data_IF_560998708997
#
_entry.id   IF_560998708997
#
_cell.length_a   1.000
_cell.length_b   1.000
_cell.length_c   1.000
_cell.angle_alpha   90.00
_cell.angle_beta   90.00
_cell.angle_gamma   90.00
#
_symmetry.space_group_name_H-M   'P 1'
#
loop_
_entity.id
_entity.type
_entity.pdbx_description
1 polymer ?
#
# COMPACT_ATOMS: atom_id res chain seq x y z
N UNK A 1 -2.15 1.84 -48.61
CA UNK A 1 -2.22 0.75 -48.27
C UNK A 1 -1.52 0.95 -46.83
N UNK A 2 -2.30 1.58 -45.91
CA UNK A 2 -1.73 2.13 -44.56
C UNK A 2 -2.34 1.06 -43.52
N UNK A 3 -3.44 0.59 -44.00
CA UNK A 3 -5.24 -0.13 -42.84
C UNK A 3 -3.62 -1.28 -42.33
N UNK A 4 -3.31 -2.28 -43.08
CA UNK A 4 -2.68 -3.50 -42.06
C UNK A 4 -1.68 -3.43 -41.54
N UNK A 5 -0.75 -2.41 -41.21
CA UNK A 5 0.18 -2.36 -40.80
C UNK A 5 -0.64 -2.10 -38.71
N UNK A 6 -1.67 -0.97 -38.80
CA UNK A 6 -2.50 -0.55 -37.57
C UNK A 6 -2.77 -1.68 -36.75
N UNK A 7 -3.33 -2.78 -37.30
CA UNK A 7 -3.80 -4.04 -37.14
C UNK A 7 -3.13 -4.63 -36.23
N UNK A 8 -2.23 -5.19 -36.93
CA UNK A 8 -0.91 -5.57 -36.44
C UNK A 8 -0.29 -5.51 -35.14
N UNK A 9 -0.47 -4.34 -35.09
CA UNK A 9 0.55 -3.29 -33.98
C UNK A 9 -0.33 -3.49 -32.63
N UNK A 10 -1.92 -3.20 -32.95
CA UNK A 10 -2.91 -3.55 -31.77
C UNK A 10 -3.00 -5.00 -31.30
N UNK A 11 -2.65 -5.90 -32.58
CA UNK A 11 -2.85 -7.59 -32.24
C UNK A 11 -1.43 -8.04 -31.71
N UNK A 12 -0.49 -6.69 -31.62
CA UNK A 12 0.88 -7.63 -31.22
C UNK A 12 0.78 -7.01 -29.54
N UNK A 13 0.13 -5.87 -29.08
CA UNK A 13 -0.07 -5.19 -28.22
C UNK A 13 -0.95 -5.82 -27.07
N UNK A 14 -2.43 -6.13 -27.98
CA UNK A 14 -2.90 -6.98 -26.62
C UNK A 14 -2.54 -8.49 -26.56
N UNK A 15 -1.48 -9.00 -27.04
CA UNK A 15 -0.68 -10.62 -27.08
C UNK A 15 0.02 -10.16 -26.42
N UNK A 16 1.21 -9.13 -26.15
CA UNK A 16 2.28 -9.04 -25.08
C UNK A 16 1.57 -8.88 -23.61
N UNK A 17 0.34 -8.21 -23.52
CA UNK A 17 -0.48 -8.01 -22.33
C UNK A 17 -0.52 -9.27 -21.38
N UNK A 18 -1.21 -10.09 -22.13
CA UNK A 18 -2.06 -11.28 -21.57
C UNK A 18 -0.42 -12.53 -21.17
N UNK A 19 0.32 -12.44 -22.12
CA UNK A 19 1.44 -12.97 -22.14
C UNK A 19 2.26 -12.44 -20.63
N UNK A 20 2.42 -11.58 -20.07
CA UNK A 20 3.10 -10.18 -19.49
C UNK A 20 2.07 -10.65 -17.71
N UNK A 21 1.23 -10.78 -17.87
CA UNK A 21 0.19 -11.10 -16.61
C UNK A 21 0.28 -12.67 -16.07
N UNK A 22 0.71 -13.43 -17.11
CA UNK A 22 0.71 -14.68 -16.91
C UNK A 22 2.24 -14.86 -16.38
N UNK A 23 3.03 -14.07 -16.81
CA UNK A 23 5.09 -14.14 -16.49
C UNK A 23 4.59 -14.50 -15.08
N UNK A 24 4.08 -12.72 -14.46
CA UNK A 24 4.09 -12.42 -12.97
C UNK A 24 3.43 -13.21 -12.05
N UNK A 25 2.06 -13.36 -12.35
CA UNK A 25 1.27 -14.81 -11.86
C UNK A 25 2.41 -15.65 -11.21
N UNK A 26 2.76 -16.44 -12.32
CA UNK A 26 3.68 -17.30 -12.42
C UNK A 26 5.17 -17.14 -11.58
N UNK A 27 5.83 -16.37 -11.19
CA UNK A 27 6.81 -16.05 -10.77
C UNK A 27 6.34 -15.56 -9.27
N UNK A 28 5.16 -15.45 -9.36
CA UNK A 28 4.37 -15.30 -7.71
C UNK A 28 4.65 -16.47 -6.65
N UNK A 29 3.81 -17.39 -7.85
CA UNK A 29 3.23 -18.44 -7.00
C UNK A 29 4.30 -19.42 -7.20
N UNK A 30 5.83 -19.67 -8.12
CA UNK A 30 6.90 -20.24 -7.78
C UNK A 30 7.25 -19.87 -6.50
N UNK A 31 7.67 -18.28 -6.50
CA UNK A 31 8.38 -17.97 -5.18
C UNK A 31 7.81 -18.39 -3.99
N UNK A 32 6.43 -18.15 -3.71
CA UNK A 32 5.61 -18.49 -2.82
C UNK A 32 5.65 -20.02 -2.39
N UNK A 33 5.23 -20.59 -3.92
CA UNK A 33 5.75 -22.50 -3.12
C UNK A 33 6.90 -22.24 -2.68
N UNK A 34 8.29 -21.99 -3.16
CA UNK A 34 9.69 -22.09 -2.57
C UNK A 34 9.59 -21.35 -0.85
N UNK A 35 9.05 -20.39 -0.80
CA UNK A 35 8.73 -20.13 0.64
C UNK A 35 8.19 -20.82 1.62
N UNK A 36 6.98 -21.48 1.05
CA UNK A 36 5.79 -22.32 2.16
C UNK A 36 6.93 -23.81 1.86
N UNK A 37 7.78 -24.45 0.87
CA UNK A 37 8.34 -25.52 1.52
C UNK A 37 9.19 -25.67 2.19
N UNK A 38 10.48 -24.47 2.16
CA UNK A 38 10.98 -24.54 3.27
C UNK A 38 10.50 -24.23 4.65
N UNK A 39 9.03 -24.34 5.15
CA UNK A 39 8.44 -24.20 6.42
C UNK A 39 8.23 -25.63 7.15
N UNK A 40 8.95 -24.93 8.44
CA UNK A 40 8.37 -26.18 9.36
C UNK A 40 6.75 -27.12 8.86
N UNK A 41 6.48 -28.23 9.95
CA UNK A 41 5.14 -28.32 10.00
C UNK A 41 4.40 -27.24 10.93
N UNK A 42 5.01 -27.13 11.84
CA UNK A 42 4.85 -26.03 13.09
C UNK A 42 4.55 -24.65 12.62
N UNK A 43 5.59 -24.03 11.48
CA UNK A 43 5.42 -22.65 10.84
C UNK A 43 3.91 -22.67 9.95
N UNK A 44 3.65 -23.82 9.53
CA UNK A 44 3.11 -23.86 8.28
C UNK A 44 1.65 -24.54 8.48
N UNK A 45 1.68 -24.56 10.22
CA UNK A 45 0.48 -24.24 10.64
C UNK A 45 0.06 -22.65 11.08
N UNK A 46 0.49 -22.35 11.33
CA UNK A 46 0.42 -20.68 11.27
C UNK A 46 0.73 -19.73 9.87
N UNK A 47 1.45 -20.32 9.05
CA UNK A 47 1.69 -19.66 7.91
C UNK A 47 0.08 -19.66 7.06
N UNK A 48 -0.06 -21.15 6.79
CA UNK A 48 -0.95 -21.38 6.23
C UNK A 48 -3.03 -21.62 6.50
N UNK A 49 -3.63 -20.36 6.10
CA UNK A 49 -5.28 -20.26 6.79
C UNK A 49 -5.56 -20.37 5.31
N UNK A 50 -6.95 -21.31 5.71
CA UNK A 50 -7.94 -21.44 4.50
C UNK A 50 -8.17 -20.37 3.99
N UNK A 51 -8.44 -20.26 2.32
CA UNK A 51 -9.01 -19.12 1.41
C UNK A 51 -10.32 -18.37 2.01
N UNK A 52 -11.10 -19.33 2.59
CA UNK A 52 -12.18 -18.59 3.30
C UNK A 52 -12.42 -17.92 4.58
N UNK A 53 -10.79 -18.50 5.28
CA UNK A 53 -10.52 -17.74 6.40
C UNK A 53 -11.08 -16.15 6.66
N UNK A 54 -11.36 -15.35 7.56
CA UNK A 54 -12.01 -13.64 7.65
C UNK A 54 -11.01 -12.89 7.71
N UNK A 55 -9.72 -13.44 8.02
CA UNK A 55 -8.47 -12.58 8.25
C UNK A 55 -7.58 -12.74 6.87
N UNK A 56 -7.78 -12.94 5.83
CA UNK A 56 -8.25 -12.45 4.50
C UNK A 56 -8.63 -11.35 3.78
N UNK A 57 -9.75 -10.79 4.72
CA UNK A 57 -10.38 -9.60 4.21
C UNK A 57 -10.62 -8.94 5.17
N UNK A 58 -9.52 -8.88 6.03
CA UNK A 58 -9.01 -7.92 7.39
C UNK A 58 -8.21 -7.53 7.14
N UNK A 59 -7.61 -5.93 7.87
CA UNK A 59 -6.03 -5.79 7.79
C UNK A 59 -6.02 -4.67 9.01
N UNK A 60 -4.78 -4.45 9.51
CA UNK A 60 -4.54 -3.89 10.42
C UNK A 60 -3.09 -2.72 10.69
N UNK A 61 -2.96 -1.85 10.65
CA UNK A 61 -1.90 -0.77 10.63
C UNK A 61 -1.61 -0.62 11.84
N UNK A 62 -2.18 -1.02 13.48
CA UNK A 62 -1.66 -0.28 14.72
C UNK A 62 -0.35 -1.90 14.91
N UNK A 63 0.38 -1.15 16.15
CA UNK A 63 1.51 -1.57 16.66
C UNK A 63 1.07 -3.19 17.16
N UNK A 64 2.07 -4.67 16.44
CA UNK A 64 1.89 -5.84 17.52
C UNK A 64 1.41 -6.05 18.47
N UNK A 65 1.52 -5.41 19.49
CA UNK A 65 1.72 -4.96 20.70
C UNK A 65 0.08 -4.76 21.58
N UNK A 66 -0.56 -4.15 20.10
CA UNK A 66 -2.54 -3.49 20.21
C UNK A 66 -2.77 -4.50 19.38
N UNK A 67 -2.18 -4.69 18.10
CA UNK A 67 -3.27 -5.96 17.57
C UNK A 67 -2.66 -6.70 17.05
N UNK A 68 -2.56 -8.40 17.22
CA UNK A 68 -2.34 -9.33 17.00
C UNK A 68 -2.18 -9.53 15.27
N UNK A 69 -1.13 -10.70 14.82
CA UNK A 69 -1.06 -11.19 12.97
C UNK A 69 -1.76 -12.13 13.13
N UNK A 70 -2.14 -12.47 12.01
CA UNK A 70 -2.11 -14.09 11.63
C UNK A 70 -0.98 -14.19 10.79
N UNK A 71 -0.29 -15.76 10.84
CA UNK A 71 0.57 -16.10 9.86
C UNK A 71 2.09 -16.11 10.54
N UNK A 72 3.41 -16.83 10.05
CA UNK A 72 4.39 -16.51 10.55
C UNK A 72 5.38 -15.15 10.45
N UNK A 73 5.84 -14.90 11.99
CA UNK A 73 6.61 -13.90 11.61
C UNK A 73 8.07 -13.79 11.12
N UNK A 74 8.49 -12.60 10.78
CA UNK A 74 9.65 -12.66 10.37
C UNK A 74 10.75 -13.17 11.70
N UNK A 75 10.86 -12.88 12.74
CA UNK A 75 10.78 -13.09 14.05
C UNK A 75 11.11 -14.65 14.45
N UNK A 76 9.86 -15.03 13.70
CA UNK A 76 10.51 -16.59 13.77
C UNK A 76 10.85 -17.77 12.05
N UNK A 77 11.21 -16.68 11.41
CA UNK A 77 11.55 -17.59 10.49
C UNK A 77 13.43 -17.80 10.65
N UNK A 78 14.05 -19.08 10.02
CA UNK A 78 15.41 -18.97 9.53
C UNK A 78 16.28 -17.99 8.83
N UNK A 79 17.16 -17.40 8.79
CA UNK A 79 17.95 -17.04 7.78
C UNK A 79 17.73 -17.53 6.29
N UNK A 80 18.15 -18.69 6.09
CA UNK A 80 17.30 -19.26 4.61
C UNK A 80 15.88 -19.08 4.28
N UNK A 81 14.87 -19.20 5.26
CA UNK A 81 13.37 -18.44 5.25
C UNK A 81 13.12 -17.20 4.72
N UNK A 82 13.67 -16.33 5.89
CA UNK A 82 14.10 -14.84 5.37
C UNK A 82 14.71 -14.15 3.80
N UNK A 83 15.65 -15.00 3.56
CA UNK A 83 15.85 -15.00 2.06
C UNK A 83 14.91 -15.31 0.76
N UNK A 84 13.80 -16.79 1.24
CA UNK A 84 12.59 -16.94 0.27
C UNK A 84 11.68 -15.60 0.47
N UNK A 85 11.87 -15.11 1.72
CA UNK A 85 10.40 -14.32 1.85
C UNK A 85 10.96 -12.56 0.93
N UNK A 86 12.23 -12.76 1.03
CA UNK A 86 12.78 -11.18 0.44
C UNK A 86 12.79 -11.58 -1.09
N UNK A 87 12.99 -12.75 -1.59
CA UNK A 87 12.89 -13.16 -3.20
C UNK A 87 11.34 -12.91 -3.34
N UNK A 88 10.69 -13.50 -2.78
CA UNK A 88 8.85 -13.67 -2.33
C UNK A 88 8.72 -11.89 -2.95
N UNK A 89 9.03 -10.91 -1.96
CA UNK A 89 8.71 -9.57 -1.93
C UNK A 89 9.15 -8.99 -3.57
N UNK A 90 10.63 -9.42 -3.82
CA UNK A 90 11.14 -8.77 -4.91
C UNK A 90 10.53 -9.10 -6.29
N UNK A 91 9.77 -10.23 -6.11
CA UNK A 91 9.19 -10.43 -7.45
C UNK A 91 7.49 -10.02 -7.31
N UNK A 92 7.00 -9.68 -6.32
CA UNK A 92 5.49 -9.36 -5.97
C UNK A 92 5.45 -7.59 -6.22
N UNK A 93 6.58 -6.80 -5.34
CA UNK A 93 6.73 -5.90 -5.35
C UNK A 93 7.81 -5.30 -6.74
N UNK A 94 7.57 -3.50 -7.47
CA UNK A 94 8.63 -3.29 -8.19
C UNK A 94 9.84 -2.50 -6.87
N UNK A 95 11.41 -2.50 -7.70
CA UNK A 95 12.31 -2.24 -6.53
C UNK A 95 11.82 -0.85 -5.64
N UNK A 96 10.98 0.09 -6.01
CA UNK A 96 10.31 1.25 -5.39
C UNK A 96 9.59 0.75 -4.10
N UNK A 97 8.43 -0.08 -4.44
CA UNK A 97 7.72 -0.70 -3.34
C UNK A 97 8.29 -1.65 -2.62
N UNK A 98 9.10 -2.42 -3.07
CA UNK A 98 10.18 -2.96 -1.97
C UNK A 98 10.69 -1.98 -1.41
N UNK A 99 11.77 -1.21 -1.96
CA UNK A 99 12.38 -0.05 -0.73
C UNK A 99 11.49 0.30 0.58
N UNK A 100 10.46 0.77 0.10
CA UNK A 100 8.93 1.01 0.56
C UNK A 100 9.13 0.34 2.09
N UNK A 101 8.59 -0.85 1.60
CA UNK A 101 8.41 -1.96 2.29
C UNK A 101 9.14 -2.08 3.27
N UNK A 102 10.21 -2.20 3.36
CA UNK A 102 11.38 -2.69 3.70
C UNK A 102 11.90 -1.53 4.65
N UNK A 103 11.75 -0.62 4.35
CA UNK A 103 12.04 0.92 4.89
C UNK A 103 10.99 1.12 5.91
N UNK A 104 9.61 0.33 6.05
CA UNK A 104 9.00 0.91 6.93
C UNK A 104 9.41 0.01 7.84
N UNK A 105 9.78 -1.22 7.63
CA UNK A 105 10.15 -2.65 8.60
C UNK A 105 11.06 -1.89 9.41
N UNK A 106 11.87 -0.84 8.74
CA UNK A 106 13.50 -1.13 9.29
C UNK A 106 13.25 0.76 10.50
N UNK A 107 12.23 0.92 9.82
CA UNK A 107 11.97 2.09 11.01
C UNK A 107 11.81 1.70 12.65
N UNK A 108 10.61 0.37 11.96
CA UNK A 108 10.24 -0.07 13.50
C UNK A 108 11.70 -0.29 14.51
N UNK A 109 12.60 -0.21 14.13
CA UNK A 109 13.73 -0.63 14.97
C UNK A 109 14.15 0.49 15.34
N UNK A 110 14.25 1.24 14.31
CA UNK A 110 15.05 2.46 14.82
C UNK A 110 13.68 3.46 15.48
N UNK A 111 12.16 3.29 15.99
CA UNK A 111 11.42 3.78 16.94
C UNK A 111 11.91 2.81 18.39
N UNK A 112 12.56 1.35 17.97
CA UNK A 112 13.05 0.91 19.56
C UNK A 112 13.93 1.03 19.89
N UNK A 113 14.75 2.03 19.27
CA UNK A 113 16.09 2.77 19.78
C UNK A 113 15.89 3.85 20.27
N UNK A 114 15.30 4.70 19.71
CA UNK A 114 14.59 5.88 19.99
C UNK A 114 13.95 5.64 21.42
N UNK A 115 13.17 5.10 21.77
CA UNK A 115 12.47 4.86 23.29
C UNK A 115 14.02 4.13 24.14
N UNK A 116 14.89 3.47 23.71
CA UNK A 116 15.73 3.25 24.83
C UNK A 116 16.59 4.63 25.06
N UNK A 117 17.03 5.30 23.97
CA UNK A 117 17.82 6.67 24.14
C UNK A 117 17.38 7.40 24.48
N UNK A 118 16.19 8.19 24.77
CA UNK A 118 15.61 8.68 25.62
C UNK A 118 15.04 8.16 26.60
N UNK A 119 15.06 7.25 27.37
CA UNK A 119 15.05 6.58 28.40
C UNK A 119 16.66 6.77 29.04
N UNK A 120 17.78 6.58 28.72
CA UNK A 120 19.00 6.96 29.03
C UNK A 120 19.26 8.33 29.32
N UNK A 121 18.79 8.99 28.42
CA UNK A 121 18.95 10.00 28.54
C UNK A 121 17.78 11.46 29.47
N UNK A 122 16.74 10.41 30.19
CA UNK A 122 15.96 10.65 31.63
C UNK A 122 14.74 11.60 30.70
N UNK A 123 14.51 11.45 29.05
CA UNK A 123 13.07 12.13 28.45
C UNK A 123 12.07 11.57 28.66
N UNK A 124 12.33 10.16 29.10
CA UNK A 124 10.78 9.29 29.21
C UNK A 124 11.50 8.57 30.48
N UNK A 125 10.20 8.43 31.46
CA UNK A 125 9.99 7.24 33.01
C UNK A 125 10.09 5.94 32.44
N UNK A 126 10.02 5.13 33.68
CA UNK A 126 9.82 3.93 33.37
C UNK A 126 8.51 3.64 32.92
N UNK A 127 7.72 4.20 33.56
CA UNK A 127 6.38 3.67 32.78
C UNK A 127 5.95 4.14 32.00
N UNK A 128 6.28 5.22 31.10
CA UNK A 128 6.14 5.71 29.29
C UNK A 128 7.24 4.43 29.02
N UNK A 129 7.90 4.55 29.61
CA UNK A 129 9.21 3.09 28.63
C UNK A 129 8.43 1.84 28.36
N UNK A 130 7.97 1.70 29.13
CA UNK A 130 7.23 0.82 29.44
C UNK A 130 5.74 0.23 28.36
N UNK A 131 5.52 1.38 28.40
CA UNK A 131 4.03 1.68 27.11
C UNK A 131 4.69 1.52 26.19
N UNK A 132 5.83 1.94 26.04
CA UNK A 132 6.29 2.19 24.26
C UNK A 132 6.92 0.80 24.37
N UNK A 133 7.61 0.29 25.10
CA UNK A 133 8.08 -1.77 25.09
C UNK A 133 6.89 -2.66 24.42
N UNK A 134 6.01 -2.05 25.55
CA UNK A 134 4.79 -2.97 24.60
C UNK A 134 4.17 -2.83 23.70
N UNK A 135 4.15 -1.70 23.42
CA UNK A 135 4.26 -1.69 21.04
C UNK A 135 4.65 -2.51 20.59
N UNK A 136 5.87 -3.37 20.53
CA UNK A 136 6.43 -4.17 19.87
C UNK A 136 7.41 -3.70 19.14
N UNK A 137 7.43 -2.75 18.42
CA UNK A 137 7.94 -2.29 17.06
C UNK A 137 9.54 -2.45 17.31
N UNK A 138 9.18 -3.73 15.96
CA UNK A 138 10.72 -4.17 15.66
C UNK A 138 10.23 -4.84 13.83
N UNK A 139 11.72 -4.68 13.04
CA UNK A 139 11.14 -5.12 11.97
C UNK A 139 10.99 -7.03 12.24
N UNK A 140 10.87 -7.64 13.15
CA UNK A 140 10.86 -8.90 13.34
C UNK A 140 9.37 -8.87 13.50
N UNK A 141 8.47 -8.49 14.04
CA UNK A 141 7.26 -8.50 13.94
C UNK A 141 6.28 -7.80 13.26
N UNK A 142 6.65 -8.29 11.75
CA UNK A 142 6.21 -8.33 10.60
C UNK A 142 5.57 -9.94 10.01
N UNK A 143 4.55 -10.24 9.52
CA UNK A 143 3.98 -11.17 9.56
C UNK A 143 3.75 -12.15 7.70
N UNK A 144 3.53 -12.90 7.39
CA UNK A 144 3.30 -13.28 6.23
C UNK A 144 2.31 -14.92 6.79
N UNK A 145 1.16 -14.54 5.98
CA UNK A 145 0.19 -15.09 6.29
C UNK A 145 -0.58 -15.57 4.56
N UNK A 146 -0.88 -17.14 4.22
CA UNK A 146 -0.90 -17.39 3.20
C UNK A 146 -2.50 -18.25 3.43
N UNK A 147 -3.60 -17.66 1.99
CA UNK A 147 -4.97 -18.28 2.19
C UNK A 147 -5.13 -18.65 0.92
N UNK A 148 -4.82 -20.35 1.25
CA UNK A 148 -4.68 -21.43 0.50
C UNK A 148 -3.72 -21.74 -0.02
N UNK A 149 -3.29 -22.37 -0.96
CA UNK A 149 -1.78 -22.72 -1.46
C UNK A 149 -1.60 -22.06 -2.94
N UNK A 150 -0.51 -22.03 -3.21
CA UNK A 150 0.07 -21.19 -4.21
C UNK A 150 -0.05 -22.43 -6.00
N UNK A 151 -0.59 -23.57 -5.51
CA UNK A 151 -1.06 -24.62 -6.16
C UNK A 151 -2.54 -24.01 -6.60
N UNK A 152 -2.93 -23.66 -5.97
CA UNK A 152 -4.78 -23.48 -5.84
C UNK A 152 -5.33 -22.48 -6.85
N UNK A 153 -6.14 -22.65 -7.49
CA UNK A 153 -6.71 -21.49 -8.28
C UNK A 153 -6.88 -20.07 -7.70
N UNK A 154 -7.58 -19.99 -6.49
CA UNK A 154 -7.96 -19.58 -6.08
C UNK A 154 -7.01 -19.06 -4.53
N UNK A 155 -5.98 -18.54 -4.50
CA UNK A 155 -5.81 -17.99 -3.17
C UNK A 155 -4.98 -17.17 -2.97
N UNK A 156 -4.24 -17.06 -1.93
CA UNK A 156 -3.61 -15.07 -1.93
C UNK A 156 -2.52 -15.17 -0.67
N UNK A 157 -2.01 -14.35 -0.28
CA UNK A 157 -0.88 -14.02 0.72
C UNK A 157 -1.30 -12.22 1.11
N UNK A 158 -0.64 -12.19 2.26
CA UNK A 158 -0.72 -11.14 3.03
C UNK A 158 0.41 -11.31 3.97
N UNK A 159 0.92 -9.74 3.65
CA UNK A 159 2.45 -9.34 4.70
C UNK A 159 1.61 -8.30 5.36
N UNK A 160 1.90 -8.53 6.72
CA UNK A 160 1.48 -7.31 7.48
C UNK A 160 1.96 -6.98 8.91
N UNK A 161 2.01 -6.04 9.33
CA UNK A 161 2.89 -5.21 10.87
C UNK A 161 2.28 -4.23 11.11
N UNK A 162 3.42 -3.15 11.72
CA UNK A 162 3.15 -1.99 12.00
C UNK A 162 3.53 -1.17 10.95
N UNK A 163 2.08 -0.46 10.49
CA UNK A 163 2.19 0.18 9.17
C UNK A 163 2.49 -0.14 7.89
N UNK A 164 2.35 -1.29 7.36
CA UNK A 164 2.38 -1.92 6.29
C UNK A 164 1.35 -3.19 6.72
N UNK A 165 0.10 -3.15 5.25
CA UNK A 165 -0.66 -4.16 5.20
C UNK A 165 -0.84 -4.14 3.59
N UNK A 166 -0.27 -5.23 2.70
CA UNK A 166 -0.22 -5.80 1.11
C UNK A 166 -0.68 -6.84 1.38
N UNK A 167 -1.74 -6.77 0.39
CA UNK A 167 -2.91 -7.96 0.45
C UNK A 167 -2.95 -8.30 -1.37
N UNK A 168 -2.11 -9.61 -1.20
CA UNK A 168 -2.39 -10.53 -2.54
C UNK A 168 -4.03 -11.37 -2.71
N UNK A 169 -4.23 -11.27 -4.39
CA UNK A 169 -5.52 -12.20 -4.07
C UNK A 169 -5.60 -12.65 -5.74
N UNK A 170 -5.32 -13.72 -6.00
CA UNK A 170 -4.96 -14.46 -7.37
C UNK A 170 -5.83 -15.42 -7.47
N UNK A 171 -6.88 -15.31 -8.89
CA UNK A 171 -7.62 -16.50 -8.90
C UNK A 171 -7.83 -16.70 -10.73
N UNK A 172 -6.74 -17.72 -10.88
CA UNK A 172 -6.31 -18.16 -12.33
C UNK A 172 -5.05 -17.23 -12.32
N UNK A 173 -4.76 -16.60 -13.46
CA UNK A 173 -3.88 -15.70 -13.73
C UNK A 173 -4.10 -14.50 -13.35
N UNK A 174 -5.02 -14.04 -12.98
CA UNK A 174 -5.50 -12.92 -12.57
C UNK A 174 -5.15 -12.19 -10.80
N UNK A 175 -4.89 -11.02 -10.52
CA UNK A 175 -4.34 -10.79 -9.18
C UNK A 175 -4.70 -9.61 -9.09
N UNK A 176 -5.29 -9.24 -8.06
CA UNK A 176 -5.90 -8.25 -7.45
C UNK A 176 -4.43 -7.87 -6.15
N UNK A 177 -4.47 -6.56 -6.23
CA UNK A 177 -3.16 -6.15 -5.50
C UNK A 177 -3.71 -4.80 -4.26
N UNK A 178 -4.92 -5.50 -3.65
CA UNK A 178 -5.22 -4.01 -2.71
C UNK A 178 -6.33 -4.75 -1.76
N UNK A 179 -6.34 -4.08 0.10
CA UNK A 179 -5.56 -2.72 0.29
C UNK A 179 -4.13 -2.81 -0.11
N UNK A 180 -3.51 -2.04 -0.17
CA UNK A 180 -2.29 -1.44 0.22
C UNK A 180 -2.44 -0.41 0.64
N UNK A 181 -2.05 -0.56 2.11
CA UNK A 181 -1.81 0.34 2.95
C UNK A 181 0.25 0.44 3.26
N UNK A 182 0.57 1.32 3.61
CA UNK A 182 1.72 1.84 3.70
C UNK A 182 1.67 2.93 4.93
N UNK A 183 2.35 3.03 5.97
CA UNK A 183 2.84 4.57 6.73
C UNK A 183 3.95 4.21 6.86
N UNK A 184 4.54 5.41 7.99
CA UNK A 184 5.76 5.84 8.85
C UNK A 184 5.87 6.81 10.00
N UNK A 185 6.40 6.37 10.74
CA UNK A 185 6.37 7.09 12.15
C UNK A 185 8.21 6.52 12.54
N UNK A 186 8.53 7.42 12.57
CA UNK A 186 8.53 9.47 12.29
C UNK A 186 8.48 8.94 10.84
N UNK A 187 7.50 10.45 9.91
CA UNK A 187 7.45 10.76 8.53
C UNK A 187 9.06 11.13 7.84
N UNK A 188 9.84 11.70 8.73
CA UNK A 188 11.24 12.26 8.74
C UNK A 188 11.86 11.98 10.01
N UNK A 189 13.36 11.29 9.50
CA UNK A 189 13.78 11.20 11.04
C UNK A 189 14.36 12.42 11.41
N UNK A 190 14.48 12.73 12.54
CA UNK A 190 14.93 14.19 12.78
C UNK A 190 16.20 13.81 13.51
N UNK A 191 16.92 12.74 13.79
CA UNK A 191 18.14 12.39 14.74
C UNK A 191 18.48 11.46 14.28
N UNK A 192 20.32 11.10 14.43
CA UNK A 192 21.02 10.19 14.20
C UNK A 192 21.76 10.30 13.29
N UNK A 193 22.20 9.23 12.45
CA UNK A 193 22.55 9.27 10.38
C UNK A 193 21.51 9.51 9.84
N UNK A 194 20.62 9.06 10.18
CA UNK A 194 19.25 9.10 9.30
C UNK A 194 18.88 10.43 9.47
N UNK A 195 19.30 11.36 10.26
CA UNK A 195 18.54 12.70 10.06
C UNK A 195 18.60 13.59 8.47
N UNK A 196 16.91 13.78 8.87
CA UNK A 196 16.42 14.30 6.88
C UNK A 196 15.95 12.83 5.88
N UNK A 197 15.99 11.47 6.44
CA UNK A 197 15.43 10.34 6.15
C UNK A 197 13.68 9.96 5.86
N UNK A 198 13.18 10.46 4.83
CA UNK A 198 11.81 10.55 4.40
C UNK A 198 11.73 9.00 3.17
N UNK A 199 10.91 7.87 4.07
CA UNK A 199 10.54 6.34 3.28
C UNK A 199 9.12 6.52 2.25
N UNK A 200 8.47 8.13 2.53
CA UNK A 200 6.94 7.90 2.42
C UNK A 200 7.24 9.92 1.93
N UNK A 201 8.28 10.19 1.23
CA UNK A 201 8.76 11.44 1.01
C UNK A 201 8.03 12.23 -0.07
N UNK A 202 7.86 11.24 -1.21
CA UNK A 202 7.85 11.37 -2.53
C UNK A 202 6.32 11.60 -2.18
N UNK A 203 5.13 10.70 -1.76
CA UNK A 203 3.80 10.60 -1.56
C UNK A 203 3.58 12.29 -1.10
N UNK A 204 4.11 12.74 -0.40
CA UNK A 204 3.54 14.32 0.62
C UNK A 204 4.24 15.52 -0.25
N UNK A 205 5.50 15.12 -0.75
CA UNK A 205 6.10 16.30 -1.94
C UNK A 205 5.18 16.39 -3.07
N UNK A 206 4.85 15.12 -3.63
CA UNK A 206 4.06 15.47 -4.82
C UNK A 206 2.62 15.93 -4.12
N UNK A 207 1.84 15.69 -3.11
CA UNK A 207 1.26 15.73 -3.51
C UNK A 207 1.03 17.87 -2.68
N UNK A 208 2.07 18.18 -1.58
CA UNK A 208 2.46 19.27 -1.85
C UNK A 208 2.51 20.63 -2.98
N UNK A 209 3.29 19.40 -3.64
CA UNK A 209 3.73 20.46 -5.18
C UNK A 209 2.33 20.61 -6.17
N UNK A 210 1.49 19.22 -6.31
CA UNK A 210 0.25 19.53 -6.42
C UNK A 210 -0.68 20.93 -6.33
N UNK A 211 -0.82 20.77 -4.63
CA UNK A 211 -1.63 22.30 -4.17
C UNK A 211 -1.26 23.41 -3.80
N UNK A 212 0.16 23.45 -4.48
CA UNK A 212 0.84 24.67 -4.28
C UNK A 212 0.83 25.18 -5.88
N UNK A 213 0.89 24.08 -6.95
CA UNK A 213 0.43 24.52 -8.43
C UNK A 213 -0.81 25.18 -8.85
N UNK A 214 -1.79 24.86 -7.58
CA UNK A 214 -3.33 25.61 -8.08
C UNK A 214 -3.33 26.89 -7.99
N UNK A 215 -3.91 27.46 -8.52
CA UNK A 215 -4.34 28.66 -8.73
C UNK A 215 -5.25 29.10 -7.19
N UNK A 216 -5.50 30.28 -6.65
CA UNK A 216 -5.94 30.45 -5.55
C UNK A 216 -8.03 29.86 -5.46
N UNK A 217 -8.40 29.99 -7.07
CA UNK A 217 -9.88 29.81 -7.46
C UNK A 217 -9.78 27.97 -7.10
N UNK A 218 -8.56 27.46 -7.61
CA UNK A 218 -8.69 25.99 -7.76
C UNK A 218 -8.51 25.48 -6.36
N UNK A 219 -7.51 26.25 -5.58
CA UNK A 219 -7.46 25.94 -4.09
C UNK A 219 -8.19 25.54 -3.35
N UNK A 220 -9.36 26.77 -3.29
CA UNK A 220 -10.76 26.94 -2.84
C UNK A 220 -11.59 25.84 -3.08
N UNK A 221 -11.82 25.47 -4.37
CA UNK A 221 -12.38 24.13 -4.63
C UNK A 221 -11.65 22.94 -3.93
N UNK A 222 -10.56 22.78 -4.38
CA UNK A 222 -9.51 21.58 -3.74
C UNK A 222 -10.00 21.56 -2.74
N UNK A 223 -9.85 22.17 -1.52
CA UNK A 223 -10.08 22.43 -0.23
C UNK A 223 -11.45 22.84 0.51
N UNK A 224 -10.92 21.69 1.39
CA UNK A 224 -12.48 20.98 1.87
C UNK A 224 -12.03 21.47 3.55
N UNK A 225 -13.02 22.70 4.04
CA UNK A 225 -12.76 23.50 5.03
C UNK A 225 -13.52 22.48 6.34
N UNK A 226 -12.41 21.61 6.74
CA UNK A 226 -12.75 20.39 7.91
C UNK A 226 -11.40 20.35 8.79
N UNK A 227 -11.22 19.68 9.81
CA UNK A 227 -10.73 19.37 10.87
C UNK A 227 -10.06 18.01 9.83
N UNK A 228 -8.46 18.25 10.08
CA UNK A 228 -7.83 17.04 9.37
C UNK A 228 -8.15 15.61 10.29
N UNK A 229 -8.41 14.81 9.56
CA UNK A 229 -8.28 13.36 9.79
C UNK A 229 -7.72 12.86 11.05
N UNK A 230 -7.95 12.21 11.87
CA UNK A 230 -6.64 11.78 12.69
C UNK A 230 -6.28 10.32 11.88
N UNK A 231 -6.44 9.95 10.77
CA UNK A 231 -6.18 8.86 10.02
C UNK A 231 -6.93 8.91 8.65
N UNK A 232 -6.50 7.61 7.80
CA UNK A 232 -7.01 7.83 6.71
C UNK A 232 -8.60 7.54 6.83
N UNK A 233 -9.40 8.49 6.12
CA UNK A 233 -10.92 7.87 5.85
C UNK A 233 -11.39 7.08 5.92
N UNK A 234 -10.71 5.85 4.93
CA UNK A 234 -10.86 4.31 5.23
C UNK A 234 -9.77 3.66 5.66
N UNK A 235 -9.19 4.04 6.86
CA UNK A 235 -9.25 2.89 7.97
C UNK A 235 -9.22 1.93 7.87
N UNK A 236 -8.49 1.21 8.83
CA UNK A 236 -8.75 -0.41 9.24
C UNK A 236 -9.79 -0.55 9.93
N UNK A 237 -10.99 -1.27 9.48
CA UNK A 237 -12.51 -1.59 10.43
C UNK A 237 -13.02 -0.57 10.36
N UNK A 238 -13.06 0.68 9.71
CA UNK A 238 -13.98 1.92 9.20
C UNK A 238 -14.92 1.53 9.06
N UNK A 239 -15.07 0.34 8.16
CA UNK A 239 -16.15 0.15 7.16
C UNK A 239 -16.62 1.20 6.29
N UNK A 240 -16.04 2.38 6.24
CA UNK A 240 -16.50 3.18 5.16
C UNK A 240 -15.98 3.48 4.20
N UNK A 241 -16.45 3.17 3.07
CA UNK A 241 -16.57 3.08 1.41
C UNK A 241 -16.50 4.66 0.95
N UNK A 242 -15.65 5.21 0.08
CA UNK A 242 -15.91 6.72 -0.19
C UNK A 242 -16.15 6.62 -1.51
N UNK A 243 -17.67 6.76 -1.85
CA UNK A 243 -18.71 6.72 -2.87
C UNK A 243 -18.64 8.23 -3.51
N UNK A 244 -18.66 9.26 -2.70
CA UNK A 244 -18.77 10.50 -3.15
C UNK A 244 -17.49 11.19 -3.76
N UNK A 245 -17.33 12.03 -5.07
CA UNK A 245 -16.45 12.41 -5.04
C UNK A 245 -16.42 14.25 -4.33
N UNK A 246 -15.37 14.67 -3.78
CA UNK A 246 -14.79 15.83 -3.77
C UNK A 246 -13.22 16.78 -3.99
N UNK A 247 -13.46 17.97 -3.93
CA UNK A 247 -12.18 18.41 -4.28
C UNK A 247 -12.51 18.84 -6.03
N UNK A 248 -11.05 19.40 -6.06
CA UNK A 248 -11.45 19.84 -7.81
C UNK A 248 -11.06 18.22 -9.07
N UNK A 249 -12.00 19.07 -9.77
CA UNK A 249 -11.74 17.75 -10.88
C UNK A 249 -10.77 18.30 -11.98
N UNK A 250 -10.31 17.10 -12.31
CA UNK A 250 -9.37 17.06 -13.29
C UNK A 250 -9.33 17.69 -14.51
N UNK A 251 -10.54 17.91 -14.84
CA UNK A 251 -11.00 18.38 -15.99
C UNK A 251 -10.94 20.31 -16.18
N UNK A 252 -10.64 20.82 -14.83
CA UNK A 252 -10.33 21.80 -14.61
C UNK A 252 -9.24 22.20 -14.14
N UNK A 253 -8.12 21.39 -14.26
CA UNK A 253 -6.77 21.69 -14.12
C UNK A 253 -6.38 21.78 -15.53
N UNK A 254 -4.95 22.44 -15.49
CA UNK A 254 -4.17 22.42 -16.67
C UNK A 254 -3.62 21.84 -17.08
N UNK A 255 -3.25 21.46 -18.37
CA UNK A 255 -1.80 20.12 -18.66
C UNK A 255 -0.69 19.30 -17.99
N UNK A 256 0.14 20.61 -17.28
CA UNK A 256 1.20 20.31 -16.12
C UNK A 256 0.63 20.45 -14.59
N UNK A 257 -0.63 20.56 -14.40
CA UNK A 257 -1.41 20.27 -12.92
C UNK A 257 -1.56 18.69 -13.30
N UNK A 258 -2.30 18.33 -14.20
CA UNK A 258 -2.81 17.36 -14.78
C UNK A 258 -1.52 15.71 -14.75
N UNK A 259 -0.57 16.43 -14.90
CA UNK A 259 0.73 15.59 -15.62
C UNK A 259 0.99 15.34 -14.12
N UNK A 260 1.66 16.46 -12.95
CA UNK A 260 1.27 16.57 -11.57
C UNK A 260 1.03 15.30 -10.75
N UNK A 261 -0.65 15.58 -11.50
CA UNK A 261 -1.54 14.38 -11.18
C UNK A 261 -1.27 13.17 -11.61
N UNK A 262 -0.86 12.89 -12.35
CA UNK A 262 -0.39 11.28 -13.01
C UNK A 262 0.53 11.25 -12.27
N UNK A 263 1.52 11.85 -11.73
CA UNK A 263 2.67 11.56 -11.14
C UNK A 263 2.56 11.03 -9.89
N UNK A 264 1.73 11.75 -8.86
CA UNK A 264 0.89 11.02 -7.55
C UNK A 264 0.68 9.70 -8.04
N UNK A 265 -0.63 9.36 -9.07
CA UNK A 265 -0.95 8.24 -9.16
C UNK A 265 -0.02 7.01 -9.57
N UNK A 266 1.25 7.54 -9.93
CA UNK A 266 1.98 6.58 -10.25
C UNK A 266 2.99 6.31 -9.52
N UNK A 267 3.23 7.15 -8.54
CA UNK A 267 4.02 7.01 -7.31
C UNK A 267 3.27 6.09 -6.29
N UNK A 268 1.88 5.64 -6.21
CA UNK A 268 1.09 4.76 -6.13
C UNK A 268 1.01 3.44 -6.54
N UNK A 269 0.69 3.22 -8.11
CA UNK A 269 0.42 2.54 -8.81
C UNK A 269 1.50 1.44 -9.18
N UNK A 270 3.01 2.29 -9.07
CA UNK A 270 4.30 1.61 -9.56
C UNK A 270 4.90 0.80 -8.33
N UNK A 271 4.35 0.89 -6.99
CA UNK A 271 4.47 0.18 -5.79
C UNK A 271 4.32 -0.96 -6.43
N UNK A 272 3.33 -2.14 -6.92
CA UNK A 272 3.33 -3.11 -7.66
C UNK A 272 4.57 -3.44 -8.21
N UNK A 273 4.15 -4.43 -8.83
CA UNK A 273 5.50 -5.06 -9.95
C UNK A 273 5.21 -4.59 -11.05
N UNK A 274 6.00 -3.99 -12.09
CA UNK A 274 5.95 -3.27 -13.18
C UNK A 274 4.84 -3.73 -14.00
N UNK A 275 4.73 -5.02 -14.54
CA UNK A 275 3.94 -5.41 -15.67
C UNK A 275 2.49 -5.48 -14.95
N UNK A 276 1.95 -5.44 -13.60
CA UNK A 276 0.60 -5.59 -13.01
C UNK A 276 0.60 -4.13 -12.82
N UNK A 277 1.44 -3.12 -12.62
CA UNK A 277 1.16 -1.62 -12.14
C UNK A 277 0.80 -1.20 -13.51
N UNK A 278 1.67 -1.47 -14.75
CA UNK A 278 1.30 -0.99 -16.14
C UNK A 278 -0.03 -1.36 -16.82
N UNK A 279 -0.53 -2.62 -16.38
CA UNK A 279 -1.88 -2.91 -16.39
C UNK A 279 -3.19 -1.67 -15.48
N UNK A 280 -2.66 -1.62 -14.18
CA UNK A 280 -3.23 -0.83 -13.66
C UNK A 280 -3.34 0.71 -13.92
N UNK A 281 -2.30 0.71 -14.24
CA UNK A 281 -2.41 2.35 -14.82
C UNK A 281 -3.23 2.26 -16.32
N UNK A 282 -3.15 1.50 -16.62
CA UNK A 282 -3.84 1.27 -18.45
C UNK A 282 -5.52 1.32 -18.17
N UNK A 283 -5.79 0.81 -17.13
CA UNK A 283 -7.07 0.86 -16.64
C UNK A 283 -7.60 2.37 -16.05
N UNK A 284 -6.89 3.08 -15.55
CA UNK A 284 -7.28 4.84 -14.75
C UNK A 284 -6.97 5.49 -15.99
N UNK A 285 -6.45 5.78 -17.55
CA UNK A 285 -6.01 6.13 -18.35
C UNK A 285 -7.46 5.96 -19.55
N UNK A 286 -7.86 4.55 -19.21
CA UNK A 286 -8.81 3.64 -19.68
C UNK A 286 -10.43 4.73 -19.29
N UNK A 287 -10.05 4.51 -18.00
CA UNK A 287 -11.26 5.44 -17.42
C UNK A 287 -11.25 6.78 -17.66
N UNK A 288 -10.65 7.32 -18.24
CA UNK A 288 -10.42 8.80 -18.21
C UNK A 288 -9.81 10.07 -17.14
N UNK A 289 -8.52 10.32 -17.63
CA UNK A 289 -8.14 11.38 -16.04
C UNK A 289 -8.91 12.04 -15.71
N UNK A 290 -9.55 12.74 -16.79
CA UNK A 290 -10.79 13.95 -16.06
C UNK A 290 -11.89 13.81 -15.39
N UNK A 291 -11.88 12.07 -14.94
CA UNK A 291 -12.56 12.34 -14.34
C UNK A 291 -12.54 12.03 -12.89
N UNK A 292 -11.27 12.14 -12.59
CA UNK A 292 -10.73 12.26 -10.94
C UNK A 292 -10.15 13.30 -10.64
N UNK A 293 -11.00 13.17 -9.00
CA UNK A 293 -10.90 14.33 -8.52
C UNK A 293 -9.72 14.30 -7.14
N UNK A 294 -8.89 15.56 -7.04
CA UNK A 294 -8.04 15.93 -6.26
C UNK A 294 -8.61 16.78 -4.80
N UNK A 295 -8.43 16.40 -3.78
CA UNK A 295 -9.46 17.10 -2.54
C UNK A 295 -8.09 17.47 -1.44
N UNK A 296 -8.00 18.17 -0.63
CA UNK A 296 -7.20 18.59 0.57
C UNK A 296 -7.80 19.33 1.78
N UNK A 297 -7.02 18.84 3.04
CA UNK A 297 -7.85 19.10 4.06
C UNK A 297 -6.72 19.55 5.31
N UNK A 298 -6.04 20.73 5.24
CA UNK A 298 -5.79 21.32 6.20
C UNK A 298 -4.61 22.14 5.87
N UNK A 299 -3.63 22.67 6.45
CA UNK A 299 -2.33 23.68 5.56
C UNK A 299 -1.55 22.98 4.63
N UNK A 300 -1.22 23.57 4.21
CA UNK A 300 -0.33 23.82 2.56
C UNK A 300 1.15 24.01 3.21
N UNK A 301 1.86 22.89 4.37
CA UNK A 301 2.75 23.41 4.82
C UNK A 301 3.27 22.02 5.36
N UNK A 302 4.44 21.61 5.10
CA UNK A 302 5.60 20.48 5.11
C UNK A 302 5.75 20.90 6.83
N UNK A 303 5.80 19.68 7.49
CA UNK A 303 5.74 18.77 8.94
C UNK A 303 4.18 20.11 9.30
N UNK A 304 3.16 19.96 8.82
CA UNK A 304 1.79 20.34 9.26
C UNK A 304 1.06 18.97 9.13
N UNK A 305 -0.06 19.06 9.82
CA UNK A 305 -1.07 17.95 10.00
C UNK A 305 -1.92 18.20 8.73
N UNK A 306 -2.28 17.55 7.46
CA UNK A 306 -2.75 17.07 6.55
C UNK A 306 -3.07 15.91 5.93
N UNK A 307 -4.26 16.24 5.07
CA UNK A 307 -4.57 14.60 4.69
C UNK A 307 -4.92 15.18 2.72
N UNK A 308 -4.53 14.74 2.02
CA UNK A 308 -5.36 14.42 0.57
C UNK A 308 -5.95 13.17 0.06
N UNK A 309 -6.98 13.29 -1.54
CA UNK A 309 -7.11 12.18 -1.41
C UNK A 309 -6.61 12.42 -2.98
N UNK A 310 -6.58 11.48 -3.55
CA UNK A 310 -7.03 10.94 -5.16
C UNK A 310 -8.11 10.10 -5.74
N UNK A 311 -9.03 10.38 -6.09
CA UNK A 311 -10.43 9.70 -6.19
C UNK A 311 -10.58 9.66 -7.58
N UNK A 312 -10.67 8.25 -8.03
CA UNK A 312 -10.89 7.89 -9.79
C UNK A 312 -12.06 6.88 -9.62
N UNK A 313 -12.69 6.85 -11.23
CA UNK A 313 -13.96 6.18 -10.92
C UNK A 313 -13.06 4.67 -10.88
N UNK A 314 -11.65 4.48 -10.93
CA UNK A 314 -11.40 2.65 -10.63
C UNK A 314 -10.60 3.07 -9.64
N UNK A 315 -10.37 3.56 -8.41
CA UNK A 315 -9.51 3.46 -7.62
C UNK A 315 -9.49 4.84 -6.57
N UNK A 316 -9.19 4.40 -5.43
CA UNK A 316 -8.94 5.62 -4.91
C UNK A 316 -7.53 5.54 -4.22
N UNK A 317 -6.78 7.37 -3.89
CA UNK A 317 -5.47 6.92 -2.56
C UNK A 317 -6.21 8.38 -1.69
N UNK A 318 -5.41 7.56 -0.43
CA UNK A 318 -5.66 8.42 0.87
C UNK A 318 -3.84 8.92 1.14
N UNK A 319 -3.82 9.82 1.72
CA UNK A 319 -2.84 10.34 2.19
C UNK A 319 -3.06 11.26 3.43
N UNK A 320 -2.92 10.67 4.35
CA UNK A 320 -2.48 11.38 6.04
C UNK A 320 -1.42 11.98 6.63
N UNK A 321 -1.02 13.01 6.87
CA UNK A 321 0.46 12.78 7.62
C UNK A 321 -0.38 13.82 9.02
N UNK A 322 -1.20 12.96 9.78
CA UNK A 322 -1.69 13.77 10.88
C UNK A 322 -1.49 12.44 11.99
N UNK A 323 -1.39 11.39 11.72
CA UNK A 323 -1.30 9.99 12.30
C UNK A 323 -1.56 9.89 13.71
N UNK A 324 -2.78 10.12 14.07
CA UNK A 324 -2.90 9.28 15.52
C UNK A 324 -3.94 11.10 16.15
N UNK A 325 -3.88 10.70 17.25
CA UNK A 325 -4.92 12.27 18.33
C UNK A 325 -3.91 13.46 18.13
N UNK A 326 -3.02 13.10 18.36
CA UNK A 326 -1.95 14.42 18.49
C UNK A 326 -1.74 15.51 17.24
N UNK A 327 -2.18 14.69 15.74
CA UNK A 327 -1.84 15.45 14.64
C UNK A 327 -1.18 16.69 14.66
N UNK A 328 0.08 15.86 14.45
CA UNK A 328 1.65 16.37 14.75
C UNK A 328 2.25 16.89 13.59
N UNK A 329 1.81 16.33 12.32
CA UNK A 329 2.62 16.44 10.74
C UNK A 329 3.71 15.89 10.74
N UNK A 330 4.12 14.57 11.59
CA UNK A 330 4.99 13.88 11.03
C UNK A 330 4.80 12.41 11.26
N UNK A 331 3.28 11.54 10.96
CA UNK A 331 3.42 10.26 11.39
C UNK A 331 2.34 10.43 10.16
N UNK A 332 2.79 9.17 8.83
CA UNK A 332 2.13 9.28 8.03
C UNK A 332 1.29 8.09 7.68
N UNK A 333 0.38 7.97 7.39
CA UNK A 333 -0.74 6.87 6.94
C UNK A 333 -1.13 7.17 5.37
N UNK A 334 -0.85 6.06 4.05
CA UNK A 334 -1.61 6.51 2.77
C UNK A 334 -1.64 4.92 2.31
N UNK A 335 -3.08 4.85 1.53
CA UNK A 335 -3.82 3.50 1.15
C UNK A 335 -4.22 4.07 -0.28
N UNK A 336 -3.36 2.96 -1.17
CA UNK A 336 -4.48 2.69 -2.26
C UNK A 336 -5.44 1.57 -2.67
N UNK A 337 -6.43 1.82 -3.34
CA UNK A 337 -7.57 1.18 -3.88
C UNK A 337 -8.40 0.93 -4.67
N UNK A 338 -8.48 -0.74 -5.25
CA UNK A 338 -8.95 -0.40 -6.44
C UNK A 338 -10.50 -0.57 -6.12
N UNK A 339 -10.93 -0.06 -6.63
CA UNK A 339 -12.56 0.52 -6.64
C UNK A 339 -13.46 -1.15 -7.38
N UNK A 340 -14.14 -2.30 -6.47
CA UNK A 340 -14.85 -3.27 -6.89
C UNK A 340 -14.04 -4.54 -6.50
N UNK A 341 -12.30 -4.44 -6.18
CA UNK A 341 -11.88 -5.59 -6.81
C UNK A 341 -11.14 -5.63 -5.54
N UNK A 342 -11.05 -4.96 -4.20
CA UNK A 342 -10.75 -5.55 -3.07
C UNK A 342 -10.93 -6.69 -2.73
N UNK A 343 -9.56 -6.98 -1.96
CA UNK A 343 -9.17 -8.48 -1.67
C UNK A 343 -9.94 -9.65 -3.07
N UNK A 344 -9.59 -9.02 -4.25
CA UNK A 344 -10.21 -9.67 -5.30
C UNK A 344 -11.42 -10.00 -5.46
N UNK A 345 -12.11 -8.97 -4.99
CA UNK A 345 -13.83 -9.42 -5.00
C UNK A 345 -13.98 -9.18 -6.57
N UNK A 346 -13.55 -8.31 -7.73
CA UNK A 346 -13.85 -8.88 -9.18
C UNK A 346 -13.32 -9.91 -10.07
N UNK A 347 -12.34 -10.08 -9.36
CA UNK A 347 -11.71 -11.64 -9.72
C UNK A 347 -12.47 -11.99 -9.80
N UNK A 348 -12.87 -13.04 -8.35
CA UNK A 348 -13.69 -13.86 -7.76
C UNK A 348 -14.62 -14.23 -8.44
N UNK A 349 -15.30 -12.77 -8.35
CA UNK A 349 -16.92 -12.66 -9.14
C UNK A 349 -16.88 -13.10 -10.28
N UNK A 350 -15.87 -12.76 -11.22
CA UNK A 350 -15.97 -12.83 -12.89
C UNK A 350 -16.07 -14.26 -12.54
N UNK A 351 -14.73 -15.07 -11.94
CA UNK A 351 -15.05 -16.74 -12.05
C UNK A 351 -16.02 -17.17 -11.51
N UNK A 352 -16.80 -17.14 -10.59
CA UNK A 352 -17.98 -17.79 -10.01
C UNK A 352 -19.34 -17.93 -11.34
N UNK A 353 -19.00 -16.47 -12.12
CA UNK A 353 -19.83 -16.04 -13.08
C UNK A 353 -19.88 -17.13 -14.91
N UNK A 354 -18.57 -17.13 -14.87
CA UNK A 354 -17.81 -18.44 -15.88
C UNK A 354 -17.67 -19.78 -15.74
N UNK A 355 -18.25 -19.91 -14.20
CA UNK A 355 -18.19 -21.95 -13.85
C UNK A 355 -19.50 -21.74 -13.43
N UNK A 356 -20.16 -22.17 -14.39
CA UNK A 356 -21.95 -22.48 -14.04
C UNK A 356 -21.47 -23.82 -13.14
N UNK A 357 -21.88 -23.78 -12.17
CA UNK A 357 -21.79 -25.14 -11.42
C UNK A 357 -23.40 -25.40 -11.19
#
# INVERSE_FOLDING_TARGET
MPTKIVLLLCIVLFHVNANAQSTYSTQIRKASAAFIDALTPLQKRSALLSFGDTARVQWNNLPVGLRARSGISIGDMTEPQRKLLHRMLSVSLSSQGYLKATGVMHLDNLLNMFVDTAYYRKEINDDLRKVLIDLKWTHRNYYLAFFGTASDKNWGFKIEGHHLSVNYTFSGDSVSVTPWFIGTDPAEMSITEYAGWRVLGQEEDLGLSLIHMLTPAQQKKATMQTEVPADIITAAESGKRLVDYWGIKASELTKEQKALLQYIIREYVYNMEYEKATVEYAKILKAGIDNIYFGWIGPYEENKAHYFIVNGPTFIIEFDNAGGPRRAGNHIHTIWREKGNEYGEDVLKKHYLQEKH
#
